data_IF_595669314141
#
_entry.id   IF_595669314141
#
_cell.length_a   1.000
_cell.length_b   1.000
_cell.length_c   1.000
_cell.angle_alpha   90.00
_cell.angle_beta   90.00
_cell.angle_gamma   90.00
#
_symmetry.space_group_name_H-M   'P 1'
#
loop_
_entity.id
_entity.type
_entity.pdbx_description
1 polymer ?
#
# COMPACT_ATOMS: atom_id res chain seq x y z
N UNK A 1 -57.76 1.90 -14.20
CA UNK A 1 -57.91 2.38 -15.47
C UNK A 1 -57.58 3.96 -15.07
N UNK A 2 -57.26 5.54 -15.72
CA UNK A 2 -55.97 5.38 -15.98
C UNK A 2 -56.04 6.60 -15.36
N UNK A 3 -53.86 7.06 -15.29
CA UNK A 3 -53.14 7.49 -15.49
C UNK A 3 -53.27 9.29 -15.67
N UNK A 4 -52.74 9.99 -15.13
CA UNK A 4 -52.16 11.36 -15.27
C UNK A 4 -50.88 11.54 -14.66
N UNK A 5 -49.82 11.92 -14.77
CA UNK A 5 -49.37 12.94 -16.34
C UNK A 5 -47.84 12.36 -16.40
N UNK A 6 -47.65 13.20 -17.46
CA UNK A 6 -46.21 12.82 -18.11
C UNK A 6 -45.89 14.29 -18.91
N UNK A 7 -45.71 15.11 -18.01
CA UNK A 7 -45.50 16.69 -18.82
C UNK A 7 -44.79 17.43 -18.30
N UNK A 8 -43.34 17.10 -16.94
CA UNK A 8 -42.71 18.18 -16.36
C UNK A 8 -41.12 17.58 -16.47
N UNK A 9 -41.04 16.48 -17.07
CA UNK A 9 -39.67 15.94 -16.96
C UNK A 9 -38.42 16.17 -17.98
N UNK A 10 -38.90 17.21 -19.24
CA UNK A 10 -38.36 17.51 -20.61
C UNK A 10 -37.77 19.34 -20.25
N UNK A 11 -38.15 19.84 -19.53
CA UNK A 11 -37.28 21.49 -19.56
C UNK A 11 -35.86 21.36 -18.59
N UNK A 12 -35.59 20.41 -17.86
CA UNK A 12 -34.86 20.38 -17.06
C UNK A 12 -33.11 20.11 -17.82
N UNK A 13 -33.22 19.62 -19.07
CA UNK A 13 -31.65 19.24 -19.39
C UNK A 13 -31.20 20.07 -20.88
N UNK A 14 -32.13 20.78 -20.75
CA UNK A 14 -31.49 21.75 -21.69
C UNK A 14 -31.02 23.04 -21.72
N UNK A 15 -30.92 23.27 -20.44
CA UNK A 15 -30.02 24.67 -19.94
C UNK A 15 -28.78 24.05 -19.12
N UNK A 16 -28.82 23.01 -18.46
CA UNK A 16 -26.68 22.32 -18.36
C UNK A 16 -26.09 22.30 -19.60
N UNK A 17 -26.58 21.50 -20.47
CA UNK A 17 -25.60 22.05 -22.00
C UNK A 17 -25.15 23.15 -22.64
N UNK A 18 -25.29 24.20 -22.28
CA UNK A 18 -25.44 25.17 -22.67
C UNK A 18 -24.35 26.60 -22.02
N UNK A 19 -23.79 25.69 -20.60
CA UNK A 19 -22.79 26.33 -19.88
C UNK A 19 -21.78 25.35 -19.90
N UNK A 20 -21.56 23.90 -20.65
CA UNK A 20 -20.68 23.64 -20.39
C UNK A 20 -19.57 23.49 -21.62
N UNK A 21 -19.82 24.88 -23.01
CA UNK A 21 -19.30 24.86 -24.24
C UNK A 21 -18.53 26.46 -24.06
N UNK A 22 -18.19 26.65 -22.76
CA UNK A 22 -17.31 27.81 -22.60
C UNK A 22 -16.24 27.84 -21.93
N UNK A 23 -15.54 26.42 -22.03
CA UNK A 23 -14.12 25.95 -21.43
C UNK A 23 -13.01 25.46 -22.48
N UNK A 24 -13.97 25.31 -23.58
CA UNK A 24 -13.21 24.72 -24.72
C UNK A 24 -12.21 25.75 -25.60
N UNK A 25 -11.14 26.10 -24.75
CA UNK A 25 -9.99 26.90 -25.79
C UNK A 25 -8.88 26.85 -25.19
N UNK A 26 -8.09 25.99 -25.07
CA UNK A 26 -6.52 26.20 -24.79
C UNK A 26 -5.62 26.86 -25.55
N UNK A 27 -6.11 28.40 -25.34
CA UNK A 27 -5.22 29.35 -26.37
C UNK A 27 -3.69 28.78 -26.13
N UNK A 28 -3.07 27.92 -26.45
CA UNK A 28 -1.54 27.51 -26.32
C UNK A 28 -0.93 28.69 -27.53
N UNK A 29 -0.98 30.09 -26.81
CA UNK A 29 -0.10 30.89 -27.68
C UNK A 29 0.70 32.03 -27.13
N UNK A 30 2.03 31.74 -27.01
CA UNK A 30 3.41 32.81 -26.95
C UNK A 30 3.83 32.71 -25.00
N UNK A 31 4.45 31.66 -24.92
CA UNK A 31 5.77 32.29 -24.51
C UNK A 31 7.08 30.92 -25.05
N UNK A 32 7.08 30.34 -26.21
CA UNK A 32 8.10 29.85 -26.46
C UNK A 32 9.63 30.84 -26.49
N UNK A 33 10.11 30.80 -25.40
CA UNK A 33 10.99 31.07 -25.12
C UNK A 33 12.26 29.90 -25.59
N UNK A 34 12.70 29.75 -26.89
CA UNK A 34 13.16 28.90 -27.23
C UNK A 34 13.60 27.73 -27.05
N UNK A 35 13.60 26.74 -26.37
CA UNK A 35 14.65 25.61 -26.03
C UNK A 35 15.51 25.48 -24.76
N UNK A 36 14.72 25.44 -23.76
CA UNK A 36 15.87 24.93 -22.58
C UNK A 36 14.63 23.62 -22.10
N UNK A 37 15.05 22.77 -22.40
CA UNK A 37 13.88 21.66 -21.97
C UNK A 37 14.35 21.33 -20.80
N UNK A 38 14.78 22.11 -19.49
CA UNK A 38 14.50 21.67 -17.86
C UNK A 38 13.39 21.83 -17.23
N UNK A 39 12.94 20.31 -16.68
CA UNK A 39 11.44 20.63 -16.29
C UNK A 39 11.34 21.22 -15.14
N UNK A 40 10.65 22.23 -15.31
CA UNK A 40 10.23 23.35 -14.66
C UNK A 40 9.52 22.53 -13.20
N UNK A 41 10.06 22.51 -12.21
CA UNK A 41 9.02 21.63 -10.95
C UNK A 41 8.02 22.27 -10.65
N UNK A 42 6.70 21.56 -11.34
CA UNK A 42 6.02 21.72 -10.59
C UNK A 42 5.72 21.62 -8.78
N UNK A 43 5.68 22.86 -8.16
CA UNK A 43 5.14 22.48 -6.88
C UNK A 43 3.93 22.30 -6.64
N UNK A 44 3.51 21.36 -6.09
CA UNK A 44 1.99 21.05 -5.65
C UNK A 44 1.56 22.06 -4.26
N UNK A 45 0.77 23.18 -5.30
CA UNK A 45 -0.20 24.44 -3.74
C UNK A 45 -1.14 23.11 -3.07
N UNK A 46 -1.39 22.33 -3.57
CA UNK A 46 -2.34 21.72 -2.06
C UNK A 46 -1.51 20.91 -1.55
N UNK A 47 -1.55 20.66 -0.04
CA UNK A 47 -1.48 20.36 1.35
C UNK A 47 -1.44 19.06 1.15
N UNK A 48 -0.47 18.48 2.50
CA UNK A 48 -1.08 17.31 2.36
C UNK A 48 -2.62 16.85 3.28
N UNK A 49 -2.98 17.83 4.26
CA UNK A 49 -4.00 17.82 4.78
C UNK A 49 -4.82 17.95 3.88
N UNK A 50 -4.97 18.89 3.11
CA UNK A 50 -6.30 18.83 1.94
C UNK A 50 -6.57 17.73 1.06
N UNK A 51 -5.27 16.79 0.59
CA UNK A 51 -5.35 15.89 0.09
C UNK A 51 -6.27 14.46 0.92
N UNK A 52 -5.92 14.39 1.75
CA UNK A 52 -6.43 13.74 2.89
C UNK A 52 -8.07 14.30 3.11
N UNK A 53 -8.41 15.07 3.39
CA UNK A 53 -9.37 15.42 3.60
C UNK A 53 -10.72 15.03 2.36
N UNK A 54 -9.99 15.74 0.99
CA UNK A 54 -10.24 15.36 -0.41
C UNK A 54 -10.39 13.47 -0.94
N UNK A 55 -9.73 12.96 -0.32
CA UNK A 55 -9.71 11.48 -0.87
C UNK A 55 -11.05 11.27 0.47
N UNK A 56 -10.55 11.42 1.71
CA UNK A 56 -11.80 10.89 2.45
C UNK A 56 -13.54 11.19 1.87
N UNK A 57 -13.46 12.75 1.24
CA UNK A 57 -14.65 12.99 0.97
C UNK A 57 -14.68 12.04 -0.63
N UNK A 58 -13.45 11.61 -1.34
CA UNK A 58 -14.31 10.76 -2.54
C UNK A 58 -14.51 9.37 -2.26
N UNK A 59 -14.01 8.88 -0.85
CA UNK A 59 -14.14 7.55 -0.28
C UNK A 59 -15.77 7.47 -0.04
N UNK A 60 -16.74 8.75 0.36
CA UNK A 60 -17.64 8.53 0.93
C UNK A 60 -18.88 8.31 -0.24
N UNK A 61 -18.13 8.95 -2.05
CA UNK A 61 -19.08 8.64 -3.01
C UNK A 61 -18.76 7.66 -3.97
N UNK A 62 -17.49 7.38 -3.32
CA UNK A 62 -16.96 6.46 -4.65
C UNK A 62 -17.61 5.19 -4.64
N UNK A 63 -18.17 4.61 -6.15
CA UNK A 63 -18.94 3.35 -6.27
C UNK A 63 -18.29 2.26 -5.61
N UNK A 64 -19.05 2.01 -4.70
CA UNK A 64 -18.37 0.03 -4.14
C UNK A 64 -18.91 -0.33 -5.94
N UNK A 65 -18.10 -0.99 -6.64
CA UNK A 65 -18.12 -2.02 -7.43
C UNK A 65 -18.03 -3.64 -6.98
N UNK A 66 -19.47 -3.62 -6.43
CA UNK A 66 -19.78 -4.47 -5.20
C UNK A 66 -19.10 -5.31 -4.25
N UNK A 67 -18.21 -4.84 -3.86
CA UNK A 67 -17.48 -4.65 -2.59
C UNK A 67 -18.74 -4.66 -1.67
N UNK A 68 -18.86 -5.28 -0.31
CA UNK A 68 -19.98 -4.57 0.77
C UNK A 68 -19.61 -3.75 0.82
N UNK A 69 -20.41 -2.74 1.28
CA UNK A 69 -20.58 -1.57 2.64
C UNK A 69 -19.88 -1.86 4.12
N UNK A 70 -19.46 -2.58 3.92
CA UNK A 70 -18.59 -2.76 5.63
C UNK A 70 -17.55 -2.62 5.55
N UNK A 71 -17.31 -0.67 5.55
CA UNK A 71 -16.06 -0.11 5.85
C UNK A 71 -16.02 -0.34 7.68
N UNK A 72 -15.82 -1.28 7.93
CA UNK A 72 -15.21 -1.93 9.33
C UNK A 72 -13.82 -1.74 8.97
N UNK A 73 -12.85 -0.68 9.23
CA UNK A 73 -11.83 -0.47 9.28
C UNK A 73 -11.43 -1.05 10.84
N UNK A 74 -11.68 -2.64 10.70
CA UNK A 74 -11.45 -3.66 11.18
C UNK A 74 -9.88 -3.45 10.81
N UNK A 75 -8.72 -3.36 11.54
CA UNK A 75 -7.90 -3.61 11.68
C UNK A 75 -7.09 -4.21 10.75
N UNK A 76 -6.79 -4.34 9.45
CA UNK A 76 -6.44 -5.48 8.83
C UNK A 76 -5.12 -5.96 9.60
N UNK A 77 -5.36 -7.13 10.13
CA UNK A 77 -4.25 -7.55 11.15
C UNK A 77 -3.08 -7.98 10.01
N UNK A 78 -2.26 -6.69 9.40
CA UNK A 78 -0.89 -6.95 8.68
C UNK A 78 -0.28 -7.23 9.65
N UNK A 79 -0.07 -8.48 10.38
CA UNK A 79 0.91 -9.65 9.79
C UNK A 79 0.61 -10.62 11.16
N UNK A 80 0.34 -11.78 10.15
CA UNK A 80 1.00 -12.67 11.32
C UNK A 80 2.39 -12.48 12.20
N UNK A 81 3.07 -11.97 11.59
CA UNK A 81 4.35 -11.97 11.80
C UNK A 81 4.86 -10.73 11.86
N UNK A 82 5.44 -10.34 13.34
CA UNK A 82 6.04 -8.96 13.38
C UNK A 82 7.33 -8.49 12.98
N UNK A 83 7.83 -7.73 12.71
CA UNK A 83 9.24 -7.44 11.86
C UNK A 83 9.94 -8.19 12.73
N UNK A 84 10.28 -8.36 13.82
CA UNK A 84 11.06 -8.90 14.93
C UNK A 84 11.20 -10.15 14.46
N UNK A 85 9.73 -10.57 14.36
CA UNK A 85 9.93 -12.37 13.90
C UNK A 85 10.48 -12.62 12.69
N UNK A 86 10.25 -11.82 12.03
CA UNK A 86 10.76 -11.75 10.48
C UNK A 86 12.45 -11.74 9.98
N UNK A 87 12.78 -10.65 11.32
CA UNK A 87 14.15 -10.47 11.87
C UNK A 87 15.01 -11.99 12.47
N UNK A 88 14.02 -12.19 13.68
CA UNK A 88 14.83 -13.57 14.14
C UNK A 88 14.68 -14.64 12.87
N UNK A 89 13.79 -14.83 12.68
CA UNK A 89 13.43 -15.74 11.27
C UNK A 89 14.87 -16.18 10.18
N UNK A 90 14.93 -15.13 10.08
CA UNK A 90 16.19 -14.90 8.65
C UNK A 90 17.34 -15.37 9.47
N UNK A 91 17.47 -15.22 10.81
CA UNK A 91 19.33 -15.42 11.18
C UNK A 91 18.91 -16.87 11.89
N UNK A 92 17.59 -17.44 11.94
CA UNK A 92 17.67 -19.34 12.23
C UNK A 92 18.73 -19.45 11.18
N UNK A 93 17.66 -19.05 9.71
CA UNK A 93 17.38 -19.23 8.39
C UNK A 93 19.35 -20.12 7.87
N UNK A 94 19.87 -18.74 8.16
CA UNK A 94 21.17 -18.41 7.96
C UNK A 94 21.69 -19.52 8.97
N UNK A 95 21.65 -19.32 10.07
CA UNK A 95 22.59 -20.04 11.13
C UNK A 95 22.23 -21.64 10.76
N UNK A 96 20.92 -21.98 10.25
CA UNK A 96 21.42 -23.58 10.40
C UNK A 96 22.22 -23.74 8.82
N UNK A 97 22.38 -23.45 8.55
CA UNK A 97 22.81 -23.12 7.09
C UNK A 97 21.80 -23.74 5.99
N UNK A 98 20.66 -23.31 5.98
CA UNK A 98 19.77 -23.64 4.69
C UNK A 98 19.54 -22.27 3.87
N UNK A 99 20.16 -21.27 4.23
CA UNK A 99 19.80 -20.03 3.37
C UNK A 99 21.26 -20.65 2.15
N UNK A 100 22.04 -21.14 2.35
CA UNK A 100 23.30 -21.83 1.44
C UNK A 100 22.80 -23.10 0.57
N UNK A 101 21.70 -23.66 1.32
CA UNK A 101 21.55 -24.83 0.45
C UNK A 101 20.37 -24.70 -0.42
N UNK A 102 19.33 -23.45 0.10
CA UNK A 102 18.48 -23.00 -0.83
C UNK A 102 19.03 -21.83 -2.34
N UNK A 103 20.46 -21.22 -1.69
CA UNK A 103 20.44 -20.66 -2.79
C UNK A 103 21.67 -20.42 -3.61
N UNK A 104 21.75 -22.20 -3.31
CA UNK A 104 22.90 -22.72 -4.45
C UNK A 104 22.56 -22.89 -5.76
N UNK A 105 23.00 -23.57 -6.65
CA UNK A 105 22.64 -23.69 -8.22
C UNK A 105 21.45 -24.67 -8.69
N UNK A 106 21.22 -25.87 -7.32
CA UNK A 106 20.64 -26.73 -7.37
C UNK A 106 19.30 -26.16 -6.81
N UNK A 107 19.09 -25.31 -6.09
CA UNK A 107 17.94 -24.47 -5.27
C UNK A 107 17.49 -25.63 -4.05
N UNK A 108 16.11 -24.75 -3.78
CA UNK A 108 15.84 -25.71 -2.70
C UNK A 108 15.32 -27.47 -3.01
N UNK A 109 16.35 -28.65 -3.34
CA UNK A 109 16.44 -29.73 -3.54
C UNK A 109 16.15 -30.59 -1.99
N UNK A 110 14.88 -30.85 -1.91
CA UNK A 110 14.68 -31.63 -0.97
C UNK A 110 15.21 -33.09 -0.48
N UNK A 111 15.67 -33.94 -2.02
CA UNK A 111 15.89 -35.17 -1.75
C UNK A 111 17.68 -34.73 -1.61
N UNK A 112 18.11 -33.95 -1.99
CA UNK A 112 19.69 -33.53 -1.14
C UNK A 112 19.73 -34.39 0.61
N UNK A 113 20.64 -34.55 1.10
CA UNK A 113 20.72 -35.38 2.34
C UNK A 113 21.43 -33.88 3.19
N UNK A 114 21.80 -33.15 2.37
CA UNK A 114 22.71 -31.37 3.28
C UNK A 114 21.43 -30.37 3.42
N UNK A 115 20.25 -30.51 2.52
CA UNK A 115 18.67 -29.56 2.48
C UNK A 115 18.40 -29.95 3.92
N UNK A 116 17.89 -31.76 3.84
CA UNK A 116 17.27 -32.04 4.81
C UNK A 116 18.28 -31.80 5.97
N UNK A 117 19.15 -32.37 6.62
CA UNK A 117 20.29 -31.65 7.66
C UNK A 117 19.91 -30.64 8.02
N UNK A 118 20.13 -29.33 6.82
CA UNK A 118 19.72 -28.13 7.27
C UNK A 118 18.39 -27.40 7.66
N UNK A 119 17.47 -28.57 6.89
CA UNK A 119 16.35 -28.05 7.50
C UNK A 119 15.55 -28.26 9.08
N UNK A 120 16.10 -29.46 9.40
CA UNK A 120 16.12 -29.96 10.62
C UNK A 120 16.32 -29.39 11.59
N UNK A 121 17.98 -28.58 11.20
CA UNK A 121 18.63 -27.88 12.26
C UNK A 121 17.77 -26.13 12.29
N UNK A 122 17.03 -26.24 11.25
CA UNK A 122 16.45 -24.46 11.07
C UNK A 122 15.12 -24.88 12.50
N UNK A 123 14.57 -26.37 11.74
CA UNK A 123 13.14 -26.66 12.71
C UNK A 123 13.44 -26.80 14.02
N UNK A 124 14.97 -27.38 14.58
CA UNK A 124 15.02 -27.31 15.86
C UNK A 124 15.51 -26.07 16.57
N UNK A 125 16.39 -25.17 15.79
CA UNK A 125 16.26 -23.35 16.36
C UNK A 125 15.46 -22.64 16.36
N UNK A 126 14.47 -23.64 15.75
CA UNK A 126 12.89 -21.98 15.65
C UNK A 126 11.63 -23.09 16.72
N UNK A 127 12.19 -24.30 17.33
CA UNK A 127 11.50 -24.79 18.33
C UNK A 127 12.12 -24.72 19.74
N UNK A 128 13.44 -24.20 19.48
CA UNK A 128 13.94 -23.48 20.76
C UNK A 128 13.56 -22.22 21.23
N UNK A 129 13.06 -22.35 22.73
CA UNK A 129 13.20 -21.41 23.82
C UNK A 129 13.74 -19.70 23.35
N UNK A 130 15.06 -20.34 23.02
CA UNK A 130 15.92 -19.34 22.34
C UNK A 130 15.55 -18.63 21.09
N UNK A 131 14.41 -19.31 20.86
CA UNK A 131 13.81 -17.74 19.22
C UNK A 131 12.93 -17.21 20.03
N UNK A 132 12.14 -17.05 20.88
CA UNK A 132 10.96 -15.85 21.56
C UNK A 132 11.98 -15.24 21.96
N UNK A 133 12.86 -15.85 23.19
CA UNK A 133 13.99 -14.41 23.72
C UNK A 133 14.63 -13.31 22.34
N UNK A 134 14.97 -14.08 21.41
CA UNK A 134 15.31 -13.45 20.06
C UNK A 134 14.44 -12.49 19.62
N UNK A 135 13.54 -12.94 19.08
CA UNK A 135 12.17 -11.96 18.88
C UNK A 135 11.74 -11.04 19.60
N UNK A 136 11.91 -10.92 21.27
CA UNK A 136 11.75 -9.88 21.85
C UNK A 136 12.54 -9.32 22.12
N UNK A 137 13.99 -9.99 22.20
CA UNK A 137 15.38 -8.66 22.34
C UNK A 137 15.41 -8.09 20.60
N UNK A 138 14.94 -8.24 19.73
CA UNK A 138 14.34 -7.33 18.32
C UNK A 138 13.34 -6.69 18.37
N UNK A 139 12.20 -6.78 18.93
CA UNK A 139 11.41 -6.51 19.01
C UNK A 139 11.89 -4.52 20.23
N UNK A 140 12.74 -4.85 21.29
CA UNK A 140 12.63 -4.15 22.27
C UNK A 140 13.93 -2.92 21.02
N UNK A 141 14.22 -3.31 20.70
CA UNK A 141 15.69 -2.85 19.33
C UNK A 141 15.25 -1.92 18.67
N UNK A 142 13.31 -2.79 18.20
CA UNK A 142 12.85 -1.72 16.88
C UNK A 142 12.10 -0.46 17.61
N UNK A 143 11.61 -1.11 18.66
CA UNK A 143 10.98 -0.33 19.86
C UNK A 143 11.47 1.63 20.12
N UNK A 144 13.28 0.93 20.58
CA UNK A 144 13.93 2.06 20.60
C UNK A 144 14.65 2.49 19.67
N UNK A 145 14.74 2.28 18.30
CA UNK A 145 15.09 2.62 17.13
C UNK A 145 14.18 3.46 16.59
N UNK A 146 12.74 3.73 16.54
CA UNK A 146 11.93 4.75 16.58
C UNK A 146 12.01 5.77 17.89
N UNK A 147 12.71 6.64 17.21
CA UNK A 147 12.38 8.00 17.70
C UNK A 147 11.07 8.29 17.93
N UNK A 148 10.45 8.86 18.57
CA UNK A 148 9.07 9.79 18.35
C UNK A 148 9.33 10.76 17.58
N UNK A 149 8.40 10.21 16.20
CA UNK A 149 8.53 11.28 15.11
C UNK A 149 7.20 11.81 15.77
N UNK A 150 7.21 12.70 16.92
CA UNK A 150 6.30 14.01 17.45
C UNK A 150 6.34 14.76 16.40
N UNK A 151 5.13 14.89 15.62
CA UNK A 151 5.22 15.74 14.73
C UNK A 151 4.73 17.06 15.45
N UNK A 152 5.17 17.89 15.84
CA UNK A 152 5.22 19.45 16.61
C UNK A 152 4.94 20.41 15.71
#
# INVERSE_FOLDING_TARGET
MNKQASTTRLLGTATLAALLGVIAAPSFAGNYAEGDPRPVPLTSSTTRSAVTADAVQWLKTAPTQGYTSGYQQGAVAVSANTRAAVAADTRLWIQSGLAAQQSGEAGADMTKPGYRQAAAEYTKLRASPAYGALVDQLKNQQAAAQPQTQVR
#
